data_IF_794530386482
#
_entry.id   IF_794530386482
#
_cell.length_a   1.000
_cell.length_b   1.000
_cell.length_c   1.000
_cell.angle_alpha   90.00
_cell.angle_beta   90.00
_cell.angle_gamma   90.00
#
_symmetry.space_group_name_H-M   'P 1'
#
loop_
_entity.id
_entity.type
_entity.pdbx_description
1 polymer ?
#
# COMPACT_ATOMS: atom_id res chain seq x y z
N UNK A 1 -12.19 -11.42 -10.46
CA UNK A 1 -10.81 -12.88 -10.51
C UNK A 1 -10.25 -12.52 -9.53
N UNK A 2 -9.04 -13.86 -8.94
CA UNK A 2 -8.53 -13.20 -7.80
C UNK A 2 -7.04 -13.35 -7.74
N UNK A 3 -6.45 -12.26 -7.16
CA UNK A 3 -5.32 -11.94 -6.90
C UNK A 3 -4.14 -12.87 -6.33
N UNK A 4 -3.62 -12.84 -7.05
CA UNK A 4 -1.74 -13.42 -6.43
C UNK A 4 -1.55 -12.84 -5.68
N UNK A 5 -1.04 -13.83 -4.76
CA UNK A 5 -0.22 -13.18 -3.00
C UNK A 5 0.42 -12.09 -3.85
N UNK A 6 1.56 -12.48 -4.58
CA UNK A 6 2.32 -11.25 -5.55
C UNK A 6 1.57 -10.03 -6.08
N UNK A 7 0.51 -9.70 -6.92
CA UNK A 7 -0.42 -8.51 -6.68
C UNK A 7 -1.07 -8.29 -5.88
N UNK A 8 -1.57 -9.07 -4.77
CA UNK A 8 -1.70 -7.90 -3.50
C UNK A 8 -0.51 -7.39 -3.07
N UNK A 9 0.35 -7.71 -2.74
CA UNK A 9 1.44 -7.08 -2.35
C UNK A 9 2.07 -5.84 -2.76
N UNK A 10 1.55 -6.23 -4.17
CA UNK A 10 2.44 -4.83 -5.16
C UNK A 10 0.99 -3.74 -4.81
N UNK A 11 -0.20 -4.31 -4.55
CA UNK A 11 -1.06 -3.17 -5.08
C UNK A 11 -0.95 -2.44 -3.53
N UNK A 12 -0.89 -3.58 -2.52
CA UNK A 12 -1.14 -2.81 -0.82
C UNK A 12 0.33 -1.84 -1.02
N UNK A 13 1.59 -2.06 -1.34
CA UNK A 13 2.63 -1.04 -1.38
C UNK A 13 2.43 0.28 -2.35
N UNK A 14 1.74 -0.23 -3.45
CA UNK A 14 1.77 1.03 -4.54
C UNK A 14 0.50 1.72 -3.74
N UNK A 15 -0.42 1.87 -2.72
CA UNK A 15 -1.94 2.41 -2.17
C UNK A 15 -0.76 3.01 -0.75
N UNK A 16 0.70 2.94 -1.01
CA UNK A 16 1.34 3.20 0.62
C UNK A 16 0.80 2.30 1.96
N UNK A 17 0.38 1.02 1.82
CA UNK A 17 0.30 -0.17 2.67
C UNK A 17 1.39 -1.04 2.99
N UNK A 18 2.29 -0.04 3.59
CA UNK A 18 3.81 -0.06 4.09
C UNK A 18 3.88 -1.75 4.34
N UNK A 19 4.75 -2.65 3.65
CA UNK A 19 5.42 -3.82 3.90
C UNK A 19 6.38 -4.35 4.92
N UNK A 20 7.24 -2.96 5.55
CA UNK A 20 8.51 -2.73 6.38
C UNK A 20 9.50 -2.23 5.90
N UNK A 21 10.25 -2.38 6.59
CA UNK A 21 11.65 -1.44 6.66
C UNK A 21 12.47 -0.41 5.38
N UNK A 22 11.76 -1.02 4.30
CA UNK A 22 12.16 -0.42 2.41
C UNK A 22 11.41 0.55 2.45
N UNK A 23 10.86 1.81 3.17
CA UNK A 23 9.56 2.72 2.58
C UNK A 23 10.71 4.02 2.80
N UNK A 24 10.69 4.17 1.73
CA UNK A 24 10.93 5.25 0.87
C UNK A 24 11.10 5.19 -0.55
N UNK A 25 12.10 4.20 -0.88
CA UNK A 25 12.77 3.72 -1.72
C UNK A 25 13.10 2.11 -2.15
N UNK A 26 12.15 1.62 -1.55
CA UNK A 26 12.13 0.15 -1.18
C UNK A 26 11.93 -0.69 -2.94
N UNK A 27 12.97 -1.04 -3.24
CA UNK A 27 13.39 -2.43 -4.53
C UNK A 27 12.59 -3.23 -4.41
N UNK A 28 11.24 -3.60 -2.89
CA UNK A 28 10.38 -4.99 -3.17
C UNK A 28 9.70 -4.73 -4.30
N UNK A 29 9.35 -3.64 -4.93
CA UNK A 29 8.38 -4.21 -6.07
C UNK A 29 8.51 -3.50 -7.93
N UNK A 30 10.23 -4.48 -7.78
CA UNK A 30 10.60 -4.66 -8.99
C UNK A 30 10.78 -6.73 -8.73
N UNK A 31 10.65 -7.11 -10.05
CA UNK A 31 10.81 -8.83 -10.51
C UNK A 31 12.28 -8.87 -10.80
N UNK A 32 13.02 -9.58 -9.88
CA UNK A 32 14.60 -9.47 -9.11
C UNK A 32 15.00 -8.45 -8.28
N UNK A 33 14.46 -7.86 -7.53
CA UNK A 33 14.57 -7.59 -6.60
C UNK A 33 15.55 -7.96 -5.35
N UNK A 34 16.94 -7.78 -5.21
CA UNK A 34 17.98 -8.53 -4.45
C UNK A 34 18.46 -7.32 -3.71
N UNK A 35 18.61 -7.60 -2.87
CA UNK A 35 19.80 -6.13 -2.21
C UNK A 35 20.89 -7.11 -1.56
N UNK A 36 21.73 -7.08 -2.27
CA UNK A 36 23.16 -7.79 -1.44
C UNK A 36 24.15 -7.47 -0.62
N UNK A 37 23.92 -5.52 -0.77
CA UNK A 37 24.27 -4.80 0.09
C UNK A 37 23.69 -5.10 1.76
N UNK A 38 22.56 -5.78 1.89
CA UNK A 38 22.03 -5.84 3.24
C UNK A 38 22.01 -7.23 3.94
N UNK A 39 22.02 -8.24 2.75
CA UNK A 39 21.78 -9.78 3.31
C UNK A 39 22.60 -10.24 3.17
N UNK A 40 24.15 -10.37 2.81
CA UNK A 40 25.30 -11.04 2.39
C UNK A 40 24.96 -11.85 1.78
N UNK A 41 25.32 -13.12 2.10
CA UNK A 41 25.49 -14.63 0.84
C UNK A 41 24.17 -15.05 0.87
N UNK A 42 23.65 -14.09 0.58
CA UNK A 42 21.77 -14.93 0.18
C UNK A 42 22.00 -15.11 -1.64
N UNK A 43 22.15 -16.41 -1.68
CA UNK A 43 21.56 -16.64 -3.56
C UNK A 43 20.24 -16.02 -3.75
N UNK A 44 20.01 -14.67 -4.36
CA UNK A 44 19.00 -14.43 -5.00
C UNK A 44 18.16 -15.36 -6.11
N UNK A 45 18.92 -16.50 -6.43
CA UNK A 45 18.43 -17.18 -7.45
C UNK A 45 18.06 -18.91 -7.12
N UNK A 46 17.91 -18.42 -5.36
CA UNK A 46 17.24 -19.36 -5.06
C UNK A 46 16.63 -19.32 -3.45
N UNK A 47 16.33 -18.37 -3.57
CA UNK A 47 15.26 -17.39 -2.04
C UNK A 47 14.73 -16.35 -2.87
N UNK A 48 13.80 -16.24 -3.51
CA UNK A 48 13.13 -14.98 -3.49
C UNK A 48 12.98 -14.37 -2.18
N UNK A 49 12.54 -12.49 -1.72
CA UNK A 49 12.51 -12.04 -0.76
C UNK A 49 11.38 -12.58 -0.60
N UNK A 50 10.35 -13.47 -1.04
CA UNK A 50 9.19 -13.14 -1.23
C UNK A 50 8.69 -14.11 0.04
N UNK A 51 9.68 -14.70 0.12
CA UNK A 51 9.49 -16.43 0.58
C UNK A 51 9.58 -16.44 2.25
N UNK A 52 10.61 -15.11 2.71
CA UNK A 52 11.21 -14.66 3.83
C UNK A 52 10.34 -14.86 4.97
N UNK A 53 9.86 -15.31 6.12
CA UNK A 53 9.42 -15.61 7.33
C UNK A 53 8.61 -14.07 7.57
N UNK A 54 9.56 -12.98 7.62
CA UNK A 54 9.57 -12.07 8.19
C UNK A 54 8.79 -11.08 7.15
N UNK A 55 8.82 -11.50 5.79
CA UNK A 55 8.25 -10.83 4.49
C UNK A 55 6.55 -11.37 5.14
N UNK A 56 6.57 -12.27 5.46
CA UNK A 56 4.96 -12.84 5.95
C UNK A 56 4.08 -11.85 6.88
N UNK A 57 4.65 -12.04 7.97
CA UNK A 57 4.14 -10.61 9.17
C UNK A 57 4.15 -9.11 8.56
N UNK A 58 4.94 -8.76 7.15
CA UNK A 58 5.02 -7.80 6.95
C UNK A 58 3.97 -7.49 5.84
N UNK A 59 3.51 -8.71 5.11
CA UNK A 59 2.04 -8.84 4.77
C UNK A 59 1.09 -8.67 5.27
N UNK A 60 0.53 -9.32 6.70
CA UNK A 60 -0.04 -9.79 7.57
C UNK A 60 -0.21 -8.12 8.02
N UNK A 61 1.02 -7.53 8.19
CA UNK A 61 0.69 -6.25 8.73
C UNK A 61 0.15 -4.99 7.83
N UNK A 62 0.16 -4.81 6.49
CA UNK A 62 -0.48 -4.31 5.38
C UNK A 62 -1.47 -4.42 5.39
N UNK A 63 -2.11 -5.62 5.36
CA UNK A 63 -3.65 -6.39 5.46
C UNK A 63 -4.33 -5.67 6.39
N UNK A 64 -3.67 -5.88 7.72
CA UNK A 64 -4.45 -5.14 8.83
C UNK A 64 -4.47 -3.76 8.89
N UNK A 65 -3.49 -3.29 8.49
CA UNK A 65 -3.52 -1.79 8.47
C UNK A 65 -4.73 -1.76 6.89
N UNK A 66 -4.58 -2.36 6.00
CA UNK A 66 -5.75 -1.98 4.97
C UNK A 66 -7.11 -2.46 5.81
N UNK A 67 -7.45 -3.63 6.15
CA UNK A 67 -8.60 -3.51 6.41
C UNK A 67 -9.11 -2.59 7.61
N UNK A 68 -8.33 -1.91 8.68
CA UNK A 68 -8.85 -1.27 9.26
C UNK A 68 -8.91 0.09 8.77
N UNK A 69 -8.43 0.56 7.80
CA UNK A 69 -8.54 1.53 7.14
C UNK A 69 -9.89 1.40 6.15
N UNK A 70 -10.13 0.67 5.84
CA UNK A 70 -11.59 0.24 4.81
C UNK A 70 -12.90 -0.72 5.50
N UNK A 71 -12.78 -0.19 6.87
CA UNK A 71 -13.35 -0.81 7.73
C UNK A 71 -14.03 -2.45 7.05
N UNK A 72 -12.83 -3.15 6.77
CA UNK A 72 -13.19 -4.72 7.02
C UNK A 72 -13.18 -4.93 8.20
N UNK A 73 -12.79 -6.74 8.48
CA UNK A 73 -12.51 -7.25 9.42
C UNK A 73 -11.14 -7.33 9.46
N UNK A 74 -10.55 -6.80 10.59
CA UNK A 74 -8.93 -6.76 10.66
C UNK A 74 -8.40 -8.17 10.93
N UNK A 75 -8.39 -9.09 10.04
CA UNK A 75 -7.99 -10.18 10.58
C UNK A 75 -6.15 -10.55 10.30
N UNK A 76 -5.75 -9.57 9.48
CA UNK A 76 -4.20 -9.16 8.84
C UNK A 76 -4.28 -10.52 7.92
N UNK A 77 -5.44 -11.31 7.38
CA UNK A 77 -5.37 -12.35 7.10
C UNK A 77 -5.89 -11.98 5.20
N UNK A 78 -5.15 -12.70 4.28
CA UNK A 78 -5.62 -12.28 2.44
C UNK A 78 -6.96 -13.23 2.73
N UNK A 79 -8.16 -12.79 2.63
CA UNK A 79 -9.12 -13.29 2.31
C UNK A 79 -10.09 -12.56 1.05
N UNK A 80 -11.45 -12.94 0.32
CA UNK A 80 -11.72 -12.65 -0.66
C UNK A 80 -12.51 -11.00 -0.43
N UNK A 81 -13.13 -10.57 0.57
CA UNK A 81 -12.99 -9.06 0.59
C UNK A 81 -12.34 -8.38 0.50
N UNK A 82 -11.03 -8.57 1.32
CA UNK A 82 -9.64 -7.65 1.12
C UNK A 82 -9.29 -7.64 -0.85
N UNK A 83 -9.26 -8.87 -1.45
CA UNK A 83 -8.81 -8.54 -2.45
C UNK A 83 -9.53 -8.12 -3.33
N UNK A 84 -10.52 -8.06 -3.18
CA UNK A 84 -12.03 -7.45 -4.21
C UNK A 84 -11.63 -5.74 -3.72
N UNK A 85 -11.39 -5.26 -2.33
CA UNK A 85 -11.34 -3.81 -1.73
C UNK A 85 -10.02 -3.23 -2.74
N UNK A 86 -9.22 -3.89 -2.45
CA UNK A 86 -7.92 -3.53 -2.78
C UNK A 86 -7.71 -3.20 -4.47
N UNK A 87 -8.16 -4.62 -5.47
CA UNK A 87 -8.36 -4.27 -6.69
C UNK A 87 -9.19 -2.79 -7.08
N UNK A 88 -10.60 -3.03 -6.04
CA UNK A 88 -11.67 -1.83 -6.37
C UNK A 88 -10.54 0.12 -6.06
N UNK A 89 -10.10 -0.43 -5.04
CA UNK A 89 -9.28 0.84 -4.75
C UNK A 89 -8.17 1.07 -6.23
N UNK A 90 -7.51 0.46 -6.83
CA UNK A 90 -6.34 0.49 -7.65
C UNK A 90 -7.33 1.20 -8.80
N UNK A 91 -8.42 0.45 -9.34
CA UNK A 91 -9.35 0.86 -10.36
C UNK A 91 -10.02 2.20 -10.19
N UNK A 92 -10.39 2.35 -8.91
CA UNK A 92 -10.64 3.93 -8.85
C UNK A 92 -9.54 4.96 -9.11
N UNK A 93 -8.50 4.45 -8.51
CA UNK A 93 -7.27 5.50 -9.08
C UNK A 93 -6.75 5.66 -10.24
N UNK A 94 -6.46 4.24 -10.90
CA UNK A 94 -6.33 4.45 -12.29
C UNK A 94 -7.37 5.31 -12.92
N UNK A 95 -8.82 4.88 -12.79
CA UNK A 95 -9.64 5.73 -13.65
C UNK A 95 -9.07 7.50 -13.26
N UNK A 96 -9.26 7.72 -12.02
CA UNK A 96 -8.72 9.49 -11.88
C UNK A 96 -7.64 9.65 -11.99
N UNK A 97 -6.27 8.81 -12.54
CA UNK A 97 -5.53 9.39 -12.78
C UNK A 97 -5.62 9.66 -14.37
N UNK A 98 -6.47 8.64 -15.08
CA UNK A 98 -6.67 8.84 -16.48
C UNK A 98 -7.67 9.57 -16.85
N UNK A 99 -8.00 10.09 -16.30
CA UNK A 99 -8.86 11.58 -16.21
C UNK A 99 -7.99 12.74 -16.26
N UNK A 100 -7.36 12.72 -14.85
CA UNK A 100 -6.74 14.05 -14.64
C UNK A 100 -5.43 13.90 -15.28
N UNK A 101 -4.85 13.34 -16.01
CA UNK A 101 -3.42 13.34 -16.50
C UNK A 101 -4.02 13.08 -18.28
N UNK A 102 -5.14 12.99 -18.74
CA UNK A 102 -6.09 12.64 -20.12
C UNK A 102 -5.09 11.95 -21.01
N UNK A 103 -5.04 10.86 -20.29
CA UNK A 103 -4.28 9.29 -20.71
C UNK A 103 -4.75 8.21 -21.12
N UNK A 104 -4.35 7.21 -21.97
CA UNK A 104 -5.27 6.21 -22.09
C UNK A 104 -5.13 5.54 -21.06
N UNK A 105 -4.81 5.05 -19.67
CA UNK A 105 -4.17 4.41 -18.83
C UNK A 105 -5.34 3.24 -18.19
N UNK A 106 -4.70 2.28 -18.71
CA UNK A 106 -5.37 0.87 -18.58
C UNK A 106 -6.05 0.92 -16.94
N UNK A 107 -7.51 0.23 -16.49
CA UNK A 107 -8.03 0.41 -15.84
C UNK A 107 -7.84 -1.44 -15.33
N UNK A 108 -7.28 -2.03 -14.64
CA UNK A 108 -7.05 -3.11 -14.74
C UNK A 108 -7.03 -3.80 -13.36
N UNK A 109 -6.97 -2.93 -12.27
CA UNK A 109 -7.18 -2.94 -11.01
C UNK A 109 -5.81 -3.59 -10.59
N UNK A 110 -4.58 -3.45 -11.26
CA UNK A 110 -3.49 -4.22 -11.05
C UNK A 110 -2.48 -2.69 -10.54
N UNK A 111 -1.95 -2.89 -9.26
CA UNK A 111 -0.67 -1.34 -9.31
C UNK A 111 0.90 -1.90 -10.61
N UNK A 112 0.59 -1.95 -11.41
CA UNK A 112 1.65 -2.11 -12.37
C UNK A 112 2.37 -0.84 -13.01
N UNK A 113 3.81 -1.30 -13.35
CA UNK A 113 4.21 -0.01 -14.02
C UNK A 113 3.62 1.36 -14.75
N UNK A 114 2.25 0.99 -15.51
CA UNK A 114 1.79 1.77 -15.73
C UNK A 114 0.93 2.63 -15.02
N UNK A 115 0.76 2.44 -13.96
CA UNK A 115 -0.29 2.89 -12.85
C UNK A 115 0.99 3.44 -12.42
N UNK A 116 2.15 2.78 -11.68
CA UNK A 116 3.26 3.59 -11.16
C UNK A 116 3.83 5.07 -11.69
N UNK A 117 3.83 4.54 -13.24
CA UNK A 117 4.82 6.00 -13.73
C UNK A 117 3.62 6.80 -13.62
N UNK A 118 1.82 6.98 -13.92
CA UNK A 118 1.15 7.71 -13.81
C UNK A 118 1.36 8.18 -12.66
N UNK A 119 1.30 7.37 -11.44
CA UNK A 119 1.33 8.44 -10.18
C UNK A 119 2.66 9.19 -9.96
N UNK A 120 3.66 8.70 -10.07
CA UNK A 120 4.89 9.40 -10.64
C UNK A 120 4.67 10.82 -11.45
N UNK A 121 3.74 10.88 -12.41
CA UNK A 121 3.43 11.69 -13.34
C UNK A 121 2.35 13.00 -12.67
N UNK A 122 1.49 12.51 -11.80
CA UNK A 122 0.46 13.38 -11.41
C UNK A 122 1.75 14.42 -9.80
N UNK A 123 2.71 13.12 -9.25
CA UNK A 123 2.95 13.65 -8.39
C UNK A 123 4.14 15.01 -8.76
N UNK A 124 4.67 14.98 -10.15
CA UNK A 124 5.12 15.83 -10.42
C UNK A 124 4.48 16.90 -11.10
N UNK A 125 3.52 16.76 -11.46
CA UNK A 125 2.38 18.11 -12.03
C UNK A 125 2.10 18.91 -10.94
N UNK A 126 2.07 18.16 -9.20
CA UNK A 126 1.10 18.79 -8.45
C UNK A 126 2.68 19.12 -7.37
N UNK A 127 4.33 19.45 -8.32
CA UNK A 127 5.10 19.48 -7.07
C UNK A 127 5.23 18.55 -5.38
N UNK A 128 4.99 17.58 -5.76
CA UNK A 128 4.67 16.29 -4.83
C UNK A 128 6.24 15.67 -4.77
N UNK A 129 6.46 15.28 -3.40
CA UNK A 129 7.42 13.90 -3.66
C UNK A 129 6.99 12.74 -4.70
N UNK A 130 7.96 12.57 -5.58
CA UNK A 130 7.72 11.55 -6.89
C UNK A 130 8.33 10.34 -6.23
N UNK A 131 7.30 9.32 -5.38
CA UNK A 131 7.46 8.19 -4.89
C UNK A 131 6.67 7.08 -5.77
N UNK A 132 6.10 7.93 -6.62
CA UNK A 132 5.27 6.59 -7.13
C UNK A 132 4.36 5.88 -6.19
N UNK A 133 4.37 6.12 -4.71
CA UNK A 133 3.54 5.65 -3.88
C UNK A 133 2.33 6.83 -3.53
N UNK A 134 0.98 5.90 -4.42
CA UNK A 134 -0.36 6.56 -4.12
C UNK A 134 -0.85 6.14 -2.80
N UNK A 135 -0.44 7.19 -1.53
CA UNK A 135 -0.77 7.14 -0.34
C UNK A 135 -2.35 7.40 -0.12
N UNK A 136 -3.05 7.86 1.14
CA UNK A 136 -4.67 8.11 0.85
C UNK A 136 -4.71 9.37 0.53
N UNK A 137 -3.94 10.24 0.89
CA UNK A 137 -4.13 11.42 0.78
C UNK A 137 -3.90 12.10 -0.66
N UNK A 138 -2.91 11.22 -1.42
CA UNK A 138 -2.41 11.25 -2.68
C UNK A 138 -3.97 10.69 -3.73
N UNK A 139 -4.50 9.47 -3.11
CA UNK A 139 -5.52 9.40 -3.91
C UNK A 139 -6.80 9.88 -4.06
N UNK A 140 -6.73 10.85 -2.56
CA UNK A 140 -7.68 11.70 -2.75
C UNK A 140 -7.64 13.02 -3.04
N UNK A 141 -6.86 13.11 -3.15
CA UNK A 141 -6.48 14.56 -4.02
C UNK A 141 -6.47 14.33 -5.51
N UNK A 142 -6.42 13.24 -6.08
CA UNK A 142 -6.35 12.69 -7.39
C UNK A 142 -7.71 12.31 -7.82
N UNK A 143 -8.70 11.91 -6.84
CA UNK A 143 -10.49 11.96 -6.83
C UNK A 143 -10.95 13.47 -7.04
N UNK A 144 -10.45 14.25 -5.89
CA UNK A 144 -10.88 15.39 -5.96
C UNK A 144 -11.00 16.13 -6.97
N UNK A 145 -9.07 16.34 -7.70
CA UNK A 145 -9.28 16.54 -8.99
C UNK A 145 -9.83 16.02 -10.03
N UNK A 146 -10.40 14.66 -9.89
CA UNK A 146 -10.80 13.73 -11.36
C UNK A 146 -12.30 14.43 -11.48
N UNK A 147 -12.72 14.75 -10.10
CA UNK A 147 -14.44 15.29 -10.21
C UNK A 147 -14.27 16.76 -10.45
N UNK A 148 -13.56 17.68 -10.14
CA UNK A 148 -13.55 18.77 -10.75
C UNK A 148 -13.21 19.44 -12.18
N UNK A 149 -12.82 18.32 -13.07
CA UNK A 149 -12.76 17.96 -14.17
C UNK A 149 -13.84 17.62 -14.87
N UNK A 150 -14.67 16.45 -14.17
CA UNK A 150 -15.57 15.55 -15.24
C UNK A 150 -17.15 16.87 -14.52
N UNK A 151 -16.89 17.85 -13.78
CA UNK A 151 -17.84 18.70 -13.38
C UNK A 151 -19.33 17.95 -12.24
N UNK A 152 -18.49 16.90 -11.31
CA UNK A 152 -19.30 16.27 -10.38
C UNK A 152 -19.29 16.91 -8.90
N UNK A 153 -20.18 17.05 -8.96
CA UNK A 153 -20.25 17.03 -7.26
C UNK A 153 -19.06 16.46 -6.64
N UNK A 154 -18.66 16.52 -4.93
CA UNK A 154 -17.92 15.99 -3.80
C UNK A 154 -18.85 14.77 -3.91
N UNK A 155 -18.60 13.26 -4.37
CA UNK A 155 -19.18 12.07 -3.31
C UNK A 155 -18.91 12.37 -2.08
N UNK A 156 -19.05 12.51 -0.77
CA UNK A 156 -18.48 13.15 0.88
C UNK A 156 -17.89 11.77 0.86
N UNK A 157 -16.26 12.54 0.52
CA UNK A 157 -15.31 11.86 1.12
C UNK A 157 -15.98 11.49 2.74
N UNK A 158 -15.36 10.12 3.21
CA UNK A 158 -16.06 9.44 4.39
C UNK A 158 -15.19 10.74 5.16
N UNK A 159 -15.92 11.62 6.06
CA UNK A 159 -15.73 12.25 7.15
C UNK A 159 -15.24 11.30 8.30
N UNK A 160 -13.64 11.76 8.68
CA UNK A 160 -12.89 11.16 9.97
C UNK A 160 -14.22 11.00 10.63
N UNK A 161 -15.13 10.00 10.98
CA UNK A 161 -15.83 9.36 11.81
C UNK A 161 -14.98 9.22 12.99
N UNK A 162 -15.55 9.96 14.52
CA UNK A 162 -14.98 9.46 15.73
C UNK A 162 -15.01 7.59 15.28
N UNK A 163 -14.33 6.81 15.12
CA UNK A 163 -14.02 5.50 15.51
C UNK A 163 -13.96 5.02 17.09
N UNK A 164 -15.29 4.62 16.93
CA UNK A 164 -15.11 3.78 18.62
C UNK A 164 -14.67 2.38 18.07
N UNK A 165 -13.59 2.06 19.17
CA UNK A 165 -13.06 0.71 19.05
C UNK A 165 -11.68 0.25 17.85
N UNK A 166 -12.05 0.94 17.13
CA UNK A 166 -10.31 0.39 16.30
C UNK A 166 -9.65 1.45 15.95
N UNK A 167 -9.49 3.20 17.01
CA UNK A 167 -8.53 4.22 16.98
C UNK A 167 -7.04 3.67 17.80
N UNK A 168 -7.54 2.63 18.65
CA UNK A 168 -6.49 2.00 19.40
C UNK A 168 -5.54 1.27 18.51
N UNK A 169 -5.80 0.18 17.93
CA UNK A 169 -4.91 -0.80 17.04
C UNK A 169 -4.40 0.02 15.99
N UNK A 170 -5.28 1.12 15.40
CA UNK A 170 -4.23 2.05 14.22
C UNK A 170 -3.52 2.74 14.92
N UNK A 171 -3.92 3.33 15.93
CA UNK A 171 -2.32 4.23 16.64
C UNK A 171 -1.37 3.34 17.24
N UNK A 172 -1.45 1.69 17.39
CA UNK A 172 -0.38 1.13 18.21
C UNK A 172 0.14 0.77 17.20
N UNK A 173 -0.51 0.16 15.42
CA UNK A 173 0.26 -0.34 14.58
C UNK A 173 1.62 1.37 14.10
N UNK A 174 0.84 1.83 13.50
CA UNK A 174 1.58 3.39 13.87
C UNK A 174 2.52 3.31 14.77
N UNK A 175 2.44 3.32 15.85
CA UNK A 175 3.47 3.36 16.66
C UNK A 175 4.56 2.40 16.31
N UNK A 176 4.42 0.89 16.31
CA UNK A 176 4.63 0.44 15.98
C UNK A 176 5.90 0.26 14.81
N UNK A 177 5.20 0.68 13.93
CA UNK A 177 6.10 0.80 12.64
C UNK A 177 7.18 1.97 12.85
N UNK A 178 7.25 2.77 13.98
CA UNK A 178 7.69 4.23 13.62
C UNK A 178 8.68 3.68 14.79
N UNK A 179 8.64 3.03 16.08
CA UNK A 179 10.09 2.91 16.50
C UNK A 179 10.73 1.61 15.96
N UNK A 180 9.56 0.49 15.39
CA UNK A 180 10.86 -0.03 14.26
C UNK A 180 11.77 0.98 13.44
N UNK A 181 11.11 1.85 12.15
CA UNK A 181 12.52 2.80 11.46
C UNK A 181 12.98 3.51 12.36
N UNK A 182 13.38 4.10 13.57
CA UNK A 182 13.69 4.60 14.41
C UNK A 182 15.37 3.51 14.82
N UNK A 183 14.85 2.22 14.66
CA UNK A 183 15.92 1.29 14.81
C UNK A 183 15.91 0.41 16.24
N UNK A 184 14.71 1.10 17.11
CA UNK A 184 14.54 1.08 18.27
C UNK A 184 13.45 -0.43 18.72
N UNK A 185 13.67 -1.11 17.57
CA UNK A 185 12.42 -2.13 17.87
C UNK A 185 13.07 -2.80 16.46
N UNK A 186 13.08 -3.99 17.12
CA UNK A 186 13.89 -5.21 15.62
C UNK A 186 12.79 -5.65 14.68
N UNK A 187 13.16 -6.37 14.00
CA UNK A 187 12.30 -7.04 12.60
C UNK A 187 11.44 -7.84 13.78
N UNK A 188 11.98 -8.96 14.94
CA UNK A 188 11.55 -9.90 15.20
C UNK A 188 10.51 -9.24 16.34
N UNK A 189 10.93 -8.22 17.29
CA UNK A 189 9.78 -7.82 18.09
C UNK A 189 9.25 -7.06 17.05
N UNK A 190 8.99 -6.37 15.64
CA UNK A 190 7.73 -6.03 15.27
C UNK A 190 6.85 -7.28 14.76
N UNK A 191 6.96 -7.92 13.85
CA UNK A 191 6.51 -9.46 13.86
C UNK A 191 5.92 -9.57 15.25
N UNK A 192 6.71 -10.05 16.09
CA UNK A 192 5.84 -10.53 17.39
C UNK A 192 4.65 -9.20 18.21
N UNK A 193 5.19 -8.33 18.06
CA UNK A 193 3.99 -7.07 18.70
C UNK A 193 2.88 -6.89 17.60
N UNK A 194 3.38 -6.90 16.20
CA UNK A 194 1.80 -7.16 15.34
C UNK A 194 1.03 -8.56 15.70
N UNK A 195 1.77 -9.53 15.36
CA UNK A 195 0.89 -10.90 15.81
C UNK A 195 0.18 -10.96 16.75
N UNK A 196 0.55 -10.25 18.06
CA UNK A 196 -0.48 -10.24 19.25
C UNK A 196 -1.56 -8.53 19.18
N UNK A 197 -1.74 -8.30 17.98
CA UNK A 197 -2.76 -7.37 17.57
C UNK A 197 -3.88 -7.78 16.60
N UNK A 198 -3.72 -9.46 15.78
CA UNK A 198 -4.42 -9.98 14.95
C UNK A 198 -5.36 -11.01 15.65
#
# INVERSE_FOLDING_TARGET
>A
MTLTLAELRTNLDGLGYYLGSRGLLGLGNLNGACDRDVLGTINCDLTPLRDLQSLDAYTRSAIFQFQLDNTLAATGQNGPDLQEKVEETVRILQNNLKIVLQTQLPITGKYFNQTLNAVKTYQRNRSLLVTGIATRSIRKQADDDARQIIGKPPIPSPTPTPMPSGSDLRSTLITLKQLRQQGTLSDSQFIDAVLKLL
#
